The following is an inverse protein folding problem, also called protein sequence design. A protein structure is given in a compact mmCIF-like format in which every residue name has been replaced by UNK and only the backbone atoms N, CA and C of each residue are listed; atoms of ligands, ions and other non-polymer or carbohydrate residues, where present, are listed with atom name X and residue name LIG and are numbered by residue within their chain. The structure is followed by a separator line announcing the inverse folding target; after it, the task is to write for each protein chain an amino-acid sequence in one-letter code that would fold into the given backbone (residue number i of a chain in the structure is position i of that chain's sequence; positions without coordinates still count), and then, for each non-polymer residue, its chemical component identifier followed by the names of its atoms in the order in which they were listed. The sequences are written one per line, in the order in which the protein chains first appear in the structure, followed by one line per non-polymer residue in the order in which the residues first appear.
data_IF_671543113658
#
_entry.id   IF_671543113658
#
_cell.length_a   1.000
_cell.length_b   1.000
_cell.length_c   1.000
_cell.angle_alpha   90.00
_cell.angle_beta   90.00
_cell.angle_gamma   90.00
#
_symmetry.space_group_name_H-M   'P 1'
#
loop_
_entity.id
_entity.type
_entity.pdbx_description
1 polymer ?
#
# COMPACT_ATOMS: atom_id res chain seq x y z
N UNK A 1 -2.01 -16.99 14.19
CA UNK A 1 -2.73 -16.31 13.00
C UNK A 1 -1.55 -15.57 11.90
N UNK A 2 -1.54 -16.41 10.61
CA UNK A 2 -0.07 -16.25 10.26
C UNK A 2 -0.33 -14.00 9.30
N UNK A 3 0.54 -13.61 9.07
CA UNK A 3 0.60 -12.18 8.71
C UNK A 3 0.99 -12.26 7.26
N UNK A 4 0.66 -11.92 6.51
CA UNK A 4 0.93 -12.41 5.03
C UNK A 4 0.68 -10.00 4.24
N UNK A 5 1.93 -10.53 3.86
CA UNK A 5 1.88 -8.92 3.07
C UNK A 5 1.88 -9.23 1.61
N UNK A 6 1.00 -8.35 0.83
CA UNK A 6 1.04 -8.64 -0.64
C UNK A 6 1.03 -6.60 -1.15
N UNK A 7 2.42 -7.49 -1.69
CA UNK A 7 2.82 -6.42 -2.74
C UNK A 7 2.81 -6.18 -4.41
N UNK A 8 3.26 -5.77 -4.78
CA UNK A 8 3.21 -5.67 -6.60
C UNK A 8 3.10 -3.92 -7.17
N UNK A 9 3.86 -3.69 -8.04
CA UNK A 9 3.77 -2.79 -9.19
C UNK A 9 2.46 -2.02 -8.78
N UNK A 10 2.71 -0.45 -9.27
CA UNK A 10 1.12 0.50 -9.57
C UNK A 10 0.70 -0.09 -10.94
N UNK A 11 -0.48 -0.40 -10.93
CA UNK A 11 -1.05 -1.42 -11.99
C UNK A 11 -1.12 -2.55 -12.03
N UNK A 12 -0.13 -3.03 -11.57
CA UNK A 12 -0.14 -4.53 -11.24
C UNK A 12 -1.23 -5.52 -11.28
N UNK A 13 -2.20 -4.93 -10.31
CA UNK A 13 -3.60 -6.04 -10.29
C UNK A 13 -3.46 -6.32 -8.27
N UNK A 14 -2.87 -5.52 -7.70
CA UNK A 14 -2.51 -6.10 -6.58
C UNK A 14 -4.11 -6.03 -5.39
N UNK A 15 -4.75 -4.70 -5.54
CA UNK A 15 -6.18 -4.40 -5.23
C UNK A 15 -7.21 -5.48 -5.84
N UNK A 16 -7.29 -5.87 -6.92
CA UNK A 16 -7.97 -7.17 -7.46
C UNK A 16 -7.77 -8.38 -6.10
N UNK A 17 -6.46 -8.88 -6.12
CA UNK A 17 -6.09 -9.57 -5.18
C UNK A 17 -6.71 -9.55 -3.87
N UNK A 18 -6.28 -8.41 -3.53
CA UNK A 18 -6.72 -8.35 -2.29
C UNK A 18 -8.21 -8.38 -1.82
N UNK A 19 -9.02 -7.48 -3.18
CA UNK A 19 -10.68 -8.11 -2.73
C UNK A 19 -10.74 -9.71 -3.15
N UNK A 20 -10.30 -10.44 -3.72
CA UNK A 20 -10.30 -12.08 -3.79
C UNK A 20 -10.25 -12.60 -2.66
N UNK A 21 -9.21 -11.71 -1.56
CA UNK A 21 -8.86 -12.82 -0.15
C UNK A 21 -9.92 -11.93 0.72
N UNK A 22 -10.49 -10.80 0.04
CA UNK A 22 -11.73 -10.26 1.58
C UNK A 22 -12.62 -11.18 0.91
N UNK A 23 -12.95 -11.74 -0.69
CA UNK A 23 -14.37 -12.47 -0.81
C UNK A 23 -14.15 -13.72 0.05
N UNK A 24 -13.18 -14.25 0.26
CA UNK A 24 -12.84 -15.15 1.03
C UNK A 24 -13.01 -15.43 2.19
N UNK A 25 -13.77 -14.55 2.76
CA UNK A 25 -13.53 -13.61 4.68
C UNK A 25 -12.42 -13.77 5.03
N UNK A 26 -11.31 -13.32 4.52
CA UNK A 26 -10.65 -13.25 4.89
C UNK A 26 -9.65 -11.88 5.22
N UNK A 27 -9.34 -11.08 6.35
CA UNK A 27 -9.53 -10.13 6.89
C UNK A 27 -8.29 -9.35 5.86
N UNK A 28 -8.48 -8.23 5.43
CA UNK A 28 -7.48 -7.33 4.59
C UNK A 28 -7.30 -5.80 5.28
N UNK A 29 -6.23 -5.76 5.32
CA UNK A 29 -5.69 -4.20 5.70
C UNK A 29 -4.86 -3.36 4.85
N UNK A 30 -5.01 -2.53 4.34
CA UNK A 30 -4.68 -1.77 3.50
C UNK A 30 -4.33 -0.58 3.83
N UNK A 31 -2.74 -0.72 3.81
CA UNK A 31 -1.45 0.21 3.87
C UNK A 31 -1.95 1.50 3.80
N UNK A 32 -1.91 1.95 2.35
CA UNK A 32 -2.19 3.00 1.74
C UNK A 32 -3.33 4.03 2.32
N UNK A 33 -4.78 2.87 2.52
CA UNK A 33 -5.79 3.54 2.77
C UNK A 33 -5.47 4.16 4.26
N UNK A 34 -5.04 3.55 5.22
CA UNK A 34 -4.36 3.65 6.24
C UNK A 34 -3.54 4.74 6.45
N UNK A 35 -2.72 4.96 5.30
CA UNK A 35 -1.55 6.36 5.27
C UNK A 35 -2.64 7.12 5.20
N UNK A 36 -3.68 7.28 4.49
CA UNK A 36 -4.30 8.39 4.22
C UNK A 36 -5.29 9.14 5.57
N UNK A 37 -5.45 7.80 6.30
CA UNK A 37 -6.84 7.72 7.43
C UNK A 37 -5.72 9.30 8.40
N UNK A 38 -4.46 8.41 8.28
CA UNK A 38 -3.62 8.62 9.30
C UNK A 38 -3.14 10.43 9.12
N UNK A 39 -2.45 10.91 7.98
CA UNK A 39 -2.66 11.92 7.57
C UNK A 39 -3.54 12.55 7.62
N UNK A 40 -4.97 12.58 7.44
CA UNK A 40 -6.35 13.21 7.50
C UNK A 40 -6.32 13.48 9.63
N UNK A 41 -5.42 12.79 10.42
CA UNK A 41 -5.97 13.39 11.79
C UNK A 41 -5.32 14.76 12.24
N UNK A 42 -5.88 15.50 12.84
CA UNK A 42 -5.38 16.83 13.26
C UNK A 42 -4.25 16.91 13.52
N UNK A 43 -3.81 16.19 14.72
CA UNK A 43 -2.77 16.23 15.76
C UNK A 43 -1.35 15.55 14.25
N UNK A 44 -1.66 14.91 13.17
CA UNK A 44 -0.57 14.63 12.52
C UNK A 44 -0.70 15.46 11.17
N UNK A 45 -1.72 16.03 10.54
CA UNK A 45 -1.53 17.53 9.88
C UNK A 45 -0.62 18.44 10.86
N UNK A 46 -0.95 18.84 11.76
CA UNK A 46 0.20 19.85 12.51
C UNK A 46 1.70 19.38 12.60
N UNK A 47 2.03 18.06 12.79
CA UNK A 47 2.98 17.58 12.71
C UNK A 47 3.78 17.82 11.01
N UNK A 48 3.04 17.56 10.14
CA UNK A 48 3.54 17.71 8.73
C UNK A 48 3.56 18.82 8.60
N UNK A 49 2.93 20.10 8.88
CA UNK A 49 2.82 21.59 8.75
C UNK A 49 3.97 21.99 9.73
N UNK A 50 4.35 21.53 10.47
CA UNK A 50 5.68 21.90 11.30
C UNK A 50 6.79 21.06 10.91
N UNK A 51 6.86 20.23 9.88
CA UNK A 51 7.89 19.45 9.40
C UNK A 51 8.10 20.31 7.78
N UNK A 52 7.65 21.10 7.37
CA UNK A 52 7.31 21.60 5.94
C UNK A 52 6.36 22.70 6.28
N UNK A 53 6.13 24.13 6.78
CA UNK A 53 5.62 25.68 6.95
C UNK A 53 5.43 26.02 5.46
N UNK A 54 6.08 25.46 4.70
CA UNK A 54 5.96 26.29 3.17
C UNK A 54 4.64 25.63 2.41
N UNK A 55 3.90 24.40 3.27
CA UNK A 55 2.71 24.31 3.13
C UNK A 55 1.56 25.55 3.35
N UNK A 56 1.51 25.86 4.37
CA UNK A 56 0.49 27.25 5.00
C UNK A 56 1.15 29.00 3.88
N UNK A 57 2.26 28.73 3.07
CA UNK A 57 2.56 29.85 1.84
C UNK A 57 1.83 28.91 0.48
N UNK A 58 1.65 28.07 0.67
CA UNK A 58 1.03 27.78 -1.04
C UNK A 58 -0.53 28.42 -1.33
N UNK A 59 -0.78 29.03 -2.38
CA UNK A 59 -1.77 29.83 -2.74
C UNK A 59 -3.25 28.98 -2.54
N UNK A 60 -3.18 27.57 -2.83
CA UNK A 60 -4.01 26.90 -3.04
C UNK A 60 -4.57 26.36 -1.35
N UNK A 61 -3.59 26.59 -0.55
CA UNK A 61 -4.12 26.24 0.67
C UNK A 61 -5.39 26.39 1.67
N UNK A 62 -5.63 25.89 1.85
CA UNK A 62 -6.94 26.11 2.99
C UNK A 62 -6.65 25.11 4.28
N UNK A 63 -6.39 26.01 5.60
CA UNK A 63 -6.16 24.57 6.40
C UNK A 63 -7.59 24.01 7.04
N UNK A 64 -8.56 24.22 6.40
CA UNK A 64 -10.22 23.30 6.79
C UNK A 64 -10.06 22.37 5.61
N UNK A 65 -9.32 22.50 4.67
CA UNK A 65 -10.04 21.44 3.16
C UNK A 65 -8.60 20.50 3.40
N UNK A 66 -8.78 19.76 3.35
CA UNK A 66 -7.77 18.11 3.69
C UNK A 66 -6.80 17.86 2.07
N UNK A 67 -8.37 18.15 1.06
CA UNK A 67 -7.85 17.92 -0.04
C UNK A 67 -6.28 18.95 -0.76
N UNK A 68 -7.01 20.91 -0.09
CA UNK A 68 -5.83 21.73 -0.59
C UNK A 68 -4.28 20.71 0.21
N UNK A 69 -4.43 20.81 1.24
CA UNK A 69 -3.14 19.80 2.20
C UNK A 69 -2.60 19.24 1.33
N UNK A 70 -3.28 17.79 0.71
CA UNK A 70 -2.38 16.62 0.43
C UNK A 70 -2.52 17.02 -0.98
N UNK A 71 -2.58 18.49 -1.78
CA UNK A 71 -2.11 19.01 -3.20
C UNK A 71 -0.89 19.52 -2.61
N UNK A 72 -1.15 20.46 -2.04
CA UNK A 72 0.29 21.30 -1.49
C UNK A 72 1.22 20.26 -0.87
N UNK A 73 0.93 19.70 -0.23
CA UNK A 73 2.23 18.18 0.50
C UNK A 73 2.44 17.80 -0.58
N UNK A 74 1.69 17.28 -1.53
CA UNK A 74 2.43 16.55 -2.57
C UNK A 74 3.12 17.39 -3.61
N UNK A 75 2.77 18.24 -4.27
CA UNK A 75 3.79 19.73 -4.87
C UNK A 75 4.96 20.01 -4.01
N UNK A 76 5.04 19.84 -3.19
CA UNK A 76 6.21 19.91 -2.25
C UNK A 76 7.14 18.78 -2.21
N UNK A 77 6.52 17.28 -1.80
CA UNK A 77 7.43 16.62 -1.34
C UNK A 77 8.01 15.54 -2.88
N UNK A 78 7.17 15.55 -3.87
CA UNK A 78 7.25 14.18 -4.61
C UNK A 78 8.80 15.29 -5.85
N UNK A 79 8.42 16.82 -5.92
CA UNK A 79 10.07 16.68 -6.49
C UNK A 79 11.35 16.40 -5.62
N UNK A 80 11.23 16.35 -4.58
CA UNK A 80 12.27 16.78 -3.48
C UNK A 80 12.31 15.00 -2.46
N UNK A 81 13.42 14.14 -2.73
CA UNK A 81 13.26 13.07 -2.62
C UNK A 81 13.77 13.01 -0.90
N UNK A 82 14.24 13.76 -0.88
CA UNK A 82 14.91 13.95 1.09
C UNK A 82 13.23 14.58 1.63
N UNK A 83 12.34 15.21 1.24
CA UNK A 83 11.67 15.81 1.93
C UNK A 83 10.53 14.32 2.04
N UNK A 84 10.27 14.03 1.01
CA UNK A 84 9.73 12.59 0.63
C UNK A 84 10.13 11.59 1.27
N UNK A 85 11.30 11.19 2.11
CA UNK A 85 12.27 10.41 3.06
C UNK A 85 12.28 10.98 4.70
N UNK A 86 11.59 12.58 4.62
CA UNK A 86 11.42 13.03 5.99
C UNK A 86 9.74 12.47 6.28
N UNK A 87 8.64 12.95 5.24
CA UNK A 87 7.87 12.61 5.47
C UNK A 87 7.46 11.17 6.13
N UNK A 88 8.05 10.72 5.22
CA UNK A 88 7.68 8.47 5.09
C UNK A 88 8.43 8.54 6.68
N UNK A 89 9.21 9.10 7.20
CA UNK A 89 10.11 8.88 9.02
C UNK A 89 8.92 8.99 9.98
N UNK A 90 7.96 9.86 9.21
CA UNK A 90 6.84 10.85 10.29
C UNK A 90 5.70 9.37 10.15
N UNK A 91 5.29 9.11 8.82
CA UNK A 91 4.25 8.24 8.58
C UNK A 91 4.43 6.87 8.80
N UNK A 92 5.48 6.56 8.12
CA UNK A 92 5.63 4.59 8.30
C UNK A 92 5.76 4.45 9.93
N UNK A 93 6.27 4.85 10.91
CA UNK A 93 6.07 4.53 12.31
C UNK A 93 4.78 4.61 12.62
N UNK A 94 3.65 5.58 12.30
CA UNK A 94 2.15 5.73 12.91
C UNK A 94 1.50 4.29 11.77
N UNK A 95 1.90 4.21 10.48
CA UNK A 95 0.82 3.36 9.60
C UNK A 95 1.16 1.78 10.29
N UNK A 96 2.41 1.38 10.74
CA UNK A 96 3.18 0.49 11.05
C UNK A 96 2.28 0.17 12.82
N UNK A 97 2.52 1.01 13.81
CA UNK A 97 1.30 0.69 14.54
C UNK A 97 -0.08 0.88 14.82
N UNK A 98 -0.75 1.44 13.71
CA UNK A 98 -2.11 1.24 13.02
C UNK A 98 -2.35 -0.38 12.61
N UNK A 99 -1.16 -0.41 11.64
CA UNK A 99 -1.15 -1.98 11.28
C UNK A 99 -1.05 -3.09 12.39
N UNK A 100 -0.16 -3.08 13.20
CA UNK A 100 -0.23 -4.19 14.44
C UNK A 100 -1.22 -4.36 15.20
N UNK A 101 -1.67 -2.87 15.56
CA UNK A 101 -2.86 -3.21 16.48
C UNK A 101 -4.05 -3.96 15.90
N UNK A 102 -4.20 -3.72 14.56
CA UNK A 102 -5.28 -4.03 13.34
C UNK A 102 -5.26 -5.93 13.56
N UNK A 103 -3.56 -6.31 13.09
CA UNK A 103 -3.47 -7.56 13.60
C UNK A 103 -3.65 -7.73 14.49
N UNK A 104 -2.97 -7.51 15.94
CA UNK A 104 -3.66 -7.86 17.32
C UNK A 104 -5.02 -8.45 17.38
N UNK A 105 -6.07 -7.38 16.70
CA UNK A 105 -7.23 -7.73 16.60
C UNK A 105 -7.92 -8.32 15.88
N UNK A 106 -7.42 -8.64 14.39
CA UNK A 106 -7.81 -9.74 14.35
C UNK A 106 -7.46 -11.34 14.79
N UNK A 107 -6.27 -11.10 15.16
CA UNK A 107 -5.83 -12.60 16.03
C UNK A 107 -6.67 -12.82 17.65
N UNK A 108 -6.88 -11.62 18.18
CA UNK A 108 -7.92 -12.25 19.24
C UNK A 108 -9.75 -12.62 18.99
N UNK A 109 -9.62 -11.90 17.77
CA UNK A 109 -10.81 -12.68 17.07
C UNK A 109 -11.94 -11.31 18.45
N UNK A 110 -13.59 -11.48 17.70
CA UNK A 110 -14.22 -10.47 18.52
C UNK A 110 -15.19 -11.52 19.65
N UNK A 111 -14.97 -12.78 19.70
CA UNK A 111 -15.52 -13.84 20.36
C UNK A 111 -16.59 -14.66 19.77
N UNK A 112 -16.86 -13.69 18.63
CA UNK A 112 -18.22 -14.98 18.10
C UNK A 112 -17.68 -15.29 16.74
N UNK A 113 -16.83 -15.00 16.11
CA UNK A 113 -16.19 -15.90 15.00
C UNK A 113 -15.44 -17.10 15.01
N UNK A 114 -14.89 -17.99 14.21
CA UNK A 114 -13.63 -18.54 14.05
C UNK A 114 -12.32 -17.70 13.92
N UNK A 115 -11.46 -17.74 14.75
CA UNK A 115 -10.13 -16.67 14.19
C UNK A 115 -9.71 -17.08 12.99
N UNK A 116 -9.86 -16.04 11.87
CA UNK A 116 -9.02 -16.58 10.71
C UNK A 116 -7.48 -16.85 10.87
N UNK A 117 -7.24 -17.81 9.69
CA UNK A 117 -5.82 -18.22 9.83
C UNK A 117 -4.99 -17.63 9.10
N UNK A 118 -5.30 -16.77 8.77
CA UNK A 118 -4.07 -15.47 8.32
C UNK A 118 -4.99 -13.90 8.06
N UNK A 119 -4.46 -13.49 7.92
CA UNK A 119 -4.90 -11.58 7.58
C UNK A 119 -3.88 -11.34 6.88
N UNK A 120 -4.25 -10.69 5.48
CA UNK A 120 -3.51 -10.07 4.36
C UNK A 120 -3.41 -8.26 5.04
N UNK A 121 -1.92 -7.58 4.34
CA UNK A 121 -1.63 -6.60 4.67
C UNK A 121 -0.94 -6.46 3.45
N UNK A 122 -1.82 -4.97 2.45
CA UNK A 122 -1.80 -4.83 1.18
C UNK A 122 -0.74 -3.23 1.38
N UNK A 123 0.11 -3.72 0.83
CA UNK A 123 1.13 -1.98 0.89
C UNK A 123 1.60 -2.49 -0.67
N UNK A 124 1.19 -1.23 -1.60
CA UNK A 124 2.44 -0.68 -3.18
C UNK A 124 3.76 -0.44 -2.38
N UNK A 125 4.24 -0.31 -1.33
CA UNK A 125 6.04 -0.08 -1.22
C UNK A 125 5.93 -0.74 0.34
N UNK A 126 5.63 -2.03 0.64
CA UNK A 126 5.51 -3.03 1.35
C UNK A 126 7.43 -3.34 1.69
N UNK A 127 7.76 -3.48 0.83
CA UNK A 127 9.32 -3.51 0.63
C UNK A 127 9.86 -2.74 1.37
N UNK A 128 9.63 -1.65 0.16
CA UNK A 128 10.55 -0.36 0.24
C UNK A 128 10.50 0.05 2.05
N UNK A 129 9.52 0.60 2.51
CA UNK A 129 9.08 1.11 3.53
C UNK A 129 9.29 0.48 4.87
N UNK A 130 9.94 -1.05 4.47
CA UNK A 130 10.42 -2.15 5.53
C UNK A 130 9.28 -2.95 5.92
N UNK A 131 7.67 -2.52 5.77
CA UNK A 131 6.26 -3.19 6.61
C UNK A 131 6.78 -4.83 6.41
N UNK A 132 7.26 -5.18 5.61
CA UNK A 132 7.56 -6.40 5.60
C UNK A 132 7.95 -7.32 6.41
N UNK A 133 9.00 -6.67 6.75
CA UNK A 133 9.69 -7.50 8.33
C UNK A 133 8.97 -7.82 9.35
N UNK A 134 7.30 -7.19 9.54
CA UNK A 134 6.39 -7.74 10.04
C UNK A 134 5.11 -8.86 9.54
N UNK A 135 5.88 -9.40 8.51
CA UNK A 135 5.11 -10.19 7.66
C UNK A 135 5.83 -11.72 7.67
N UNK A 136 5.01 -12.64 8.45
CA UNK A 136 4.98 -14.06 8.37
C UNK A 136 5.58 -14.58 6.32
N UNK A 137 4.69 -14.31 5.01
CA UNK A 137 4.84 -14.32 4.37
C UNK A 137 4.59 -12.94 3.39
N UNK A 138 5.33 -13.40 2.34
CA UNK A 138 4.89 -12.00 1.24
C UNK A 138 4.17 -13.26 0.00
N UNK A 139 3.20 -12.53 -0.69
CA UNK A 139 2.53 -12.26 -1.83
C UNK A 139 3.35 -11.56 -2.91
N UNK A 140 3.95 -11.60 -4.03
CA UNK A 140 4.25 -10.55 -4.79
C UNK A 140 3.09 -10.76 -5.84
N UNK A 141 2.29 -9.33 -6.47
CA UNK A 141 1.26 -9.54 -7.77
C UNK A 141 2.54 -9.04 -8.75
N UNK A 142 2.67 -9.66 -9.82
CA UNK A 142 3.72 -9.43 -10.65
C UNK A 142 3.06 -9.11 -12.13
N UNK A 143 3.43 -8.23 -12.85
CA UNK A 143 2.67 -7.72 -14.46
C UNK A 143 3.76 -7.30 -15.14
N UNK A 144 3.45 -7.65 -16.67
CA UNK A 144 5.02 -6.50 -17.68
C UNK A 144 4.52 -5.18 -17.56
N UNK A 145 5.29 -4.55 -17.52
CA UNK A 145 5.60 -2.95 -17.24
C UNK A 145 4.62 -2.44 -18.13
N UNK A 146 4.56 -2.67 -19.20
CA UNK A 146 3.76 -1.99 -20.40
C UNK A 146 2.33 -2.31 -19.68
N UNK A 147 1.84 -3.01 -19.46
CA UNK A 147 0.71 -3.22 -19.00
C UNK A 147 0.21 -2.68 -18.06
N UNK A 148 1.15 -2.74 -16.79
CA UNK A 148 1.09 -1.28 -15.62
C UNK A 148 0.67 -0.43 -15.85
N UNK A 149 1.40 0.27 -16.79
CA UNK A 149 1.10 1.61 -17.43
C UNK A 149 -0.21 1.85 -18.13
N UNK A 150 -0.39 0.83 -18.98
CA UNK A 150 -1.78 1.13 -19.57
C UNK A 150 -2.54 0.80 -18.51
N UNK A 151 -2.49 0.34 -17.53
CA UNK A 151 -4.24 -0.18 -16.85
C UNK A 151 -3.92 0.68 -15.70
N UNK A 152 -2.90 1.23 -14.87
CA UNK A 152 -2.49 2.61 -14.29
C UNK A 152 -3.07 4.12 -15.30
N UNK A 153 -2.93 4.75 -16.31
CA UNK A 153 -2.67 5.74 -17.35
C UNK A 153 -4.83 5.44 -17.40
N UNK A 154 -5.47 4.31 -17.58
CA UNK A 154 -7.09 4.32 -17.70
C UNK A 154 -7.69 4.26 -15.95
N UNK A 155 -6.96 4.17 -15.03
CA UNK A 155 -7.96 3.60 -14.27
C UNK A 155 -7.65 5.06 -13.25
N UNK A 156 -6.34 6.21 -13.47
CA UNK A 156 -6.02 6.97 -12.66
C UNK A 156 -6.34 8.65 -13.51
N UNK A 157 -5.98 8.70 -15.30
CA UNK A 157 -6.48 9.48 -15.94
C UNK A 157 -5.35 10.38 -16.43
N UNK A 158 -4.42 9.43 -15.98
CA UNK A 158 -3.36 10.11 -16.18
C UNK A 158 -1.83 9.71 -16.89
N UNK A 159 -0.73 10.60 -17.58
CA UNK A 159 -0.22 10.32 -18.73
C UNK A 159 0.80 9.11 -18.19
N UNK A 160 1.44 8.43 -19.33
CA UNK A 160 2.48 7.52 -19.41
C UNK A 160 3.43 8.16 -18.32
N UNK A 161 4.44 9.22 -18.45
CA UNK A 161 5.24 9.56 -17.75
C UNK A 161 4.81 10.21 -15.76
N UNK A 162 3.87 10.49 -16.07
CA UNK A 162 3.35 9.96 -14.45
C UNK A 162 3.39 9.03 -14.01
N UNK A 163 2.84 8.33 -14.92
CA UNK A 163 2.77 6.76 -14.12
C UNK A 163 4.63 5.89 -13.92
N UNK A 164 5.04 5.93 -15.00
CA UNK A 164 6.86 5.74 -15.21
C UNK A 164 7.54 6.14 -14.10
N UNK A 165 7.44 7.56 -13.58
CA UNK A 165 7.92 8.60 -12.54
C UNK A 165 7.24 7.51 -11.10
N UNK A 166 6.12 7.44 -10.81
CA UNK A 166 5.65 6.22 -9.71
C UNK A 166 6.02 4.72 -9.85
N UNK A 167 6.31 4.24 -10.73
CA UNK A 167 7.31 2.88 -10.85
C UNK A 167 9.06 3.38 -10.60
N UNK A 168 9.02 4.39 -11.54
CA UNK A 168 10.78 4.65 -10.89
C UNK A 168 10.75 4.67 -9.49
N UNK A 169 9.95 5.16 -8.45
CA UNK A 169 9.93 4.74 -7.11
C UNK A 169 9.71 3.50 -6.22
N UNK A 170 9.11 2.78 -6.81
CA UNK A 170 8.96 1.18 -6.60
C UNK A 170 10.23 0.31 -7.26
N UNK A 171 10.40 -0.79 -5.87
CA UNK A 171 11.19 -1.78 -6.78
C UNK A 171 10.24 -2.63 -7.70
N UNK A 172 11.71 -2.87 -8.87
CA UNK A 172 11.40 -3.87 -10.10
C UNK A 172 10.63 -5.13 -9.42
N UNK A 173 10.21 -5.82 -10.33
CA UNK A 173 9.90 -7.19 -9.97
C UNK A 173 10.99 -8.34 -9.84
N UNK A 174 12.10 -7.72 -10.36
CA UNK A 174 13.16 -8.60 -9.72
C UNK A 174 14.01 -8.43 -8.62
N UNK A 175 13.70 -7.33 -8.06
CA UNK A 175 14.03 -6.88 -6.90
C UNK A 175 13.13 -7.35 -5.60
N UNK A 176 11.75 -7.82 -5.82
CA UNK A 176 10.32 -8.10 -4.91
C UNK A 176 10.62 -9.46 -5.14
N UNK A 177 11.00 -10.10 -6.27
CA UNK A 177 11.28 -12.02 -6.22
C UNK A 177 11.82 -12.52 -4.77
N UNK A 178 12.90 -12.07 -5.19
CA UNK A 178 13.61 -12.46 -3.76
C UNK A 178 12.81 -12.65 -2.34
N UNK A 179 11.90 -11.97 -1.77
CA UNK A 179 11.34 -11.82 -0.92
C UNK A 179 10.13 -12.61 -0.87
N UNK A 180 9.46 -12.80 -2.06
CA UNK A 180 8.16 -13.30 -2.34
C UNK A 180 8.20 -14.84 -1.82
N UNK A 181 7.67 -15.04 -0.88
CA UNK A 181 7.26 -17.09 -0.80
C UNK A 181 6.18 -17.14 -2.17
N UNK A 182 5.40 -16.43 -2.57
CA UNK A 182 4.46 -16.36 -3.40
C UNK A 182 4.05 -14.96 -4.92
N UNK A 183 4.58 -15.47 -6.38
CA UNK A 183 4.05 -14.77 -7.05
C UNK A 183 3.13 -15.14 -7.73
N UNK A 184 2.28 -14.16 -7.75
CA UNK A 184 1.19 -14.05 -8.59
C UNK A 184 1.26 -13.24 -9.48
N UNK A 185 1.55 -14.59 -11.16
CA UNK A 185 1.45 -13.56 -12.35
C UNK A 185 0.33 -13.24 -12.99
N UNK A 186 -0.04 -11.74 -13.22
CA UNK A 186 -1.63 -10.81 -13.96
C UNK A 186 -0.67 -10.57 -15.01
N UNK A 187 -1.00 -11.41 -16.19
CA UNK A 187 -0.29 -10.72 -17.07
C UNK A 187 -1.50 -10.96 -18.21
N UNK A 188 -2.47 -11.59 -17.45
CA UNK A 188 -3.84 -11.40 -18.74
C UNK A 188 -3.90 -13.15 -19.01
N UNK A 189 -3.07 -14.05 -19.09
CA UNK A 189 -3.23 -15.01 -19.54
C UNK A 189 -3.26 -16.27 -18.92
N UNK A 190 -3.15 -16.21 -17.16
CA UNK A 190 -3.73 -16.91 -16.05
C UNK A 190 -4.48 -16.29 -15.25
N UNK A 191 -5.16 -17.52 -14.61
CA UNK A 191 -6.52 -16.99 -13.63
C UNK A 191 -5.47 -16.50 -12.22
N UNK A 192 -6.30 -15.31 -11.95
CA UNK A 192 -5.59 -14.56 -10.54
C UNK A 192 -6.25 -15.53 -9.45
N UNK A 193 -7.21 -15.63 -9.73
CA UNK A 193 -8.66 -16.10 -9.09
C UNK A 193 -7.84 -17.64 -8.54
N UNK A 194 -7.48 -18.50 -9.44
CA UNK A 194 -6.95 -19.85 -9.37
C UNK A 194 -5.68 -19.56 -8.80
N UNK A 195 -5.19 -18.83 -8.89
CA UNK A 195 -3.49 -18.68 -8.17
C UNK A 195 -3.82 -17.96 -6.27
N UNK A 196 -5.12 -17.09 -6.75
CA UNK A 196 -5.11 -16.85 -5.12
C UNK A 196 -5.47 -18.00 -4.47
N UNK A 197 -6.76 -19.25 -4.56
CA UNK A 197 -7.24 -20.33 -4.43
C UNK A 197 -6.52 -21.38 -3.97
N UNK A 198 -5.07 -21.44 -4.82
CA UNK A 198 -3.93 -22.25 -4.34
C UNK A 198 -3.21 -21.44 -3.52
N UNK A 199 -2.71 -20.29 -3.43
CA UNK A 199 -1.70 -19.79 -1.95
C UNK A 199 -2.83 -20.03 -0.79
N UNK A 200 -4.15 -20.09 -0.50
CA UNK A 200 -4.99 -19.59 0.27
C UNK A 200 -5.52 -21.45 1.05
N UNK A 201 -5.56 -22.32 0.19
CA UNK A 201 -4.99 -23.29 0.24
C UNK A 201 -3.98 -24.13 1.37
N UNK A 202 -2.29 -22.86 0.63
CA UNK A 202 -1.17 -23.56 1.61
C UNK A 202 -1.37 -22.63 2.83
N UNK A 203 -2.20 -21.82 3.07
CA UNK A 203 -1.98 -20.69 4.56
C UNK A 203 -2.87 -20.90 5.34
N UNK A 204 -4.18 -22.14 4.76
CA UNK A 204 -5.07 -22.91 5.80
C UNK A 204 -4.12 -24.23 6.44
#
# INVERSE_FOLDING_TARGET
MIRVGLTGGIGSGKSTVARIFAALGIPVYGADTASKRILARADVRAQVLSLFPEIGSDPDFSPDSFLSFTRALARLVFPAPERLTALNGLLHPLVFADCDTWLEKQAQGDGTAKRPPYAVVEAAILLESGLYRRMDRIISVECPVEIQIQRACRRDGVTEDMVKARLARQWSAEQRRPYADFVIENDGRQSVLAAVLAIDRQLH
#
